data_IF_840264345215
#
_entry.id   IF_840264345215
#
_cell.length_a   1.000
_cell.length_b   1.000
_cell.length_c   1.000
_cell.angle_alpha   90.00
_cell.angle_beta   90.00
_cell.angle_gamma   90.00
#
_symmetry.space_group_name_H-M   'P 1'
#
loop_
_entity.id
_entity.type
_entity.pdbx_description
1 polymer ?
#
# COMPACT_ATOMS: atom_id res chain seq x y z
N UNK A 1 9.02 23.74 5.22
CA UNK A 1 8.30 24.55 4.18
C UNK A 1 7.35 23.95 3.33
N UNK A 2 7.36 22.72 3.45
CA UNK A 2 6.88 21.87 2.39
C UNK A 2 5.37 22.01 2.77
N UNK A 3 5.24 21.81 4.24
CA UNK A 3 3.56 21.74 4.38
C UNK A 3 2.51 22.60 4.09
N UNK A 4 2.93 23.64 3.77
CA UNK A 4 2.09 24.95 3.59
C UNK A 4 1.73 24.92 2.38
N UNK A 5 2.53 24.02 1.09
CA UNK A 5 1.92 24.76 -0.51
C UNK A 5 1.11 23.41 -0.65
N UNK A 6 0.98 22.59 0.10
CA UNK A 6 0.55 21.18 0.07
C UNK A 6 -1.17 21.38 -0.06
N UNK A 7 -0.99 22.47 1.28
CA UNK A 7 -2.80 22.72 1.87
C UNK A 7 -3.34 24.05 0.80
N UNK A 8 -2.70 25.02 0.12
CA UNK A 8 -3.01 25.68 -0.83
C UNK A 8 -3.31 24.60 -1.99
N UNK A 9 -2.83 23.92 -2.43
CA UNK A 9 -3.75 23.36 -3.46
C UNK A 9 -4.50 22.39 -2.96
N UNK A 10 -4.75 22.06 -1.92
CA UNK A 10 -5.80 20.91 -0.94
C UNK A 10 -7.39 21.93 -0.99
N UNK A 11 -7.35 23.10 -1.16
CA UNK A 11 -8.24 24.27 -0.89
C UNK A 11 -8.74 24.11 -2.67
N UNK A 12 -7.78 24.34 -3.37
CA UNK A 12 -8.35 24.34 -5.22
C UNK A 12 -8.94 22.92 -5.50
N UNK A 13 -8.35 22.39 -5.26
CA UNK A 13 -9.11 20.82 -5.69
C UNK A 13 -10.37 20.48 -4.93
N UNK A 14 -10.49 21.22 -3.55
CA UNK A 14 -11.80 20.76 -2.95
C UNK A 14 -12.95 21.38 -3.45
N UNK A 15 -12.55 22.83 -4.03
CA UNK A 15 -14.06 23.45 -4.98
C UNK A 15 -14.00 22.87 -5.85
N UNK A 16 -13.64 22.61 -6.98
CA UNK A 16 -13.93 21.65 -7.98
C UNK A 16 -14.57 20.07 -7.94
N UNK A 17 -13.67 19.28 -6.81
CA UNK A 17 -14.31 18.38 -6.82
C UNK A 17 -15.96 18.52 -6.26
N UNK A 18 -16.36 19.53 -5.18
CA UNK A 18 -17.59 19.81 -5.00
C UNK A 18 -18.72 20.45 -5.97
N UNK A 19 -18.11 20.99 -7.01
CA UNK A 19 -19.14 21.13 -8.32
C UNK A 19 -19.28 19.82 -8.99
N UNK A 20 -18.34 19.25 -9.23
CA UNK A 20 -18.58 17.66 -9.83
C UNK A 20 -19.76 16.66 -8.76
N UNK A 21 -19.59 17.19 -7.75
CA UNK A 21 -20.43 16.11 -6.81
C UNK A 21 -22.11 16.75 -6.37
N UNK A 22 -22.48 17.65 -6.88
CA UNK A 22 -23.76 18.22 -7.46
C UNK A 22 -23.78 17.74 -8.87
N UNK A 23 -23.06 17.69 -9.81
CA UNK A 23 -23.77 17.32 -10.88
C UNK A 23 -23.66 15.63 -11.42
N UNK A 24 -22.83 14.82 -10.51
CA UNK A 24 -23.24 13.73 -10.40
C UNK A 24 -24.11 12.95 -9.09
N UNK A 25 -24.40 13.35 -8.21
CA UNK A 25 -25.13 12.94 -7.23
C UNK A 25 -24.63 12.25 -6.14
N UNK A 26 -23.22 12.23 -6.02
CA UNK A 26 -22.74 10.91 -5.24
C UNK A 26 -22.61 11.80 -4.15
N UNK A 27 -22.66 10.56 -2.80
CA UNK A 27 -22.27 10.65 -1.66
C UNK A 27 -20.99 10.12 -1.26
N UNK A 28 -19.93 11.44 -1.09
CA UNK A 28 -18.62 11.78 -0.33
C UNK A 28 -18.05 11.41 0.74
N UNK A 29 -17.64 10.84 1.45
CA UNK A 29 -17.12 11.37 3.05
C UNK A 29 -15.43 11.85 2.91
N UNK A 30 -15.65 12.41 3.63
CA UNK A 30 -14.14 13.17 4.10
C UNK A 30 -13.16 12.24 3.60
N UNK A 31 -13.17 11.11 4.16
CA UNK A 31 -11.91 10.03 4.40
C UNK A 31 -11.92 9.67 2.73
N UNK A 32 -13.08 9.79 1.83
CA UNK A 32 -13.23 9.07 0.39
C UNK A 32 -12.55 10.47 0.03
N UNK A 33 -12.34 11.51 0.00
CA UNK A 33 -11.42 12.61 -0.16
C UNK A 33 -10.61 13.07 -0.22
N UNK A 34 -10.11 12.19 0.81
CA UNK A 34 -8.59 12.08 1.04
C UNK A 34 -7.39 11.07 0.47
N UNK A 35 -8.15 10.22 0.47
CA UNK A 35 -7.76 8.68 -0.13
C UNK A 35 -7.60 8.81 -1.74
N UNK A 36 -8.79 9.64 -2.35
CA UNK A 36 -9.22 10.08 -3.43
C UNK A 36 -7.57 10.70 -4.23
N UNK A 37 -7.60 11.88 -3.34
CA UNK A 37 -6.23 13.20 -2.88
C UNK A 37 -4.90 12.25 -3.52
N UNK A 38 -4.96 11.34 -2.79
CA UNK A 38 -3.54 10.56 -2.25
C UNK A 38 -3.08 9.83 -3.65
N UNK A 39 -3.93 8.71 -4.09
CA UNK A 39 -3.88 8.33 -5.28
C UNK A 39 -4.05 9.04 -6.71
N UNK A 40 -4.62 10.23 -6.55
CA UNK A 40 -4.31 11.08 -7.56
C UNK A 40 -2.84 11.82 -8.00
N UNK A 41 -2.43 12.20 -6.57
CA UNK A 41 -0.85 12.64 -6.45
C UNK A 41 -1.20 13.94 -7.38
N UNK A 42 -2.53 14.81 -7.13
CA UNK A 42 -2.35 16.30 -7.99
C UNK A 42 -2.94 16.04 -9.04
N UNK A 43 -3.21 15.05 -10.06
CA UNK A 43 -3.72 14.30 -11.32
C UNK A 43 -5.12 14.63 -10.82
N UNK A 44 -5.69 15.71 -11.65
CA UNK A 44 -7.28 16.42 -11.79
C UNK A 44 -8.33 15.13 -12.97
N UNK A 45 -7.71 14.56 -13.67
CA UNK A 45 -7.88 13.69 -14.42
C UNK A 45 -8.04 12.07 -13.96
N UNK A 46 -7.11 11.74 -13.09
CA UNK A 46 -6.82 10.45 -11.89
C UNK A 46 -8.26 10.92 -11.04
N UNK A 47 -8.16 11.95 -10.80
CA UNK A 47 -8.82 12.07 -9.41
C UNK A 47 -10.76 11.99 -9.79
N UNK A 48 -10.96 12.93 -11.23
CA UNK A 48 -12.31 12.40 -11.62
C UNK A 48 -12.57 11.08 -11.89
N UNK A 49 -11.57 10.19 -12.53
CA UNK A 49 -11.86 8.63 -13.34
C UNK A 49 -11.93 7.83 -12.34
N UNK A 50 -11.11 7.75 -11.18
CA UNK A 50 -11.20 7.05 -9.35
C UNK A 50 -12.37 7.73 -9.13
N UNK A 51 -13.02 9.09 -8.57
CA UNK A 51 -14.34 9.01 -8.10
C UNK A 51 -15.56 8.70 -9.01
N UNK A 52 -15.61 8.47 -10.54
CA UNK A 52 -16.31 8.19 -10.92
C UNK A 52 -16.71 6.42 -11.25
N UNK A 53 -15.18 5.96 -11.11
CA UNK A 53 -15.13 4.24 -11.00
C UNK A 53 -15.67 4.14 -9.53
N UNK A 54 -15.21 4.67 -8.54
CA UNK A 54 -16.04 4.72 -7.21
C UNK A 54 -17.69 4.26 -6.60
N UNK A 55 -18.00 5.30 -7.28
CA UNK A 55 -19.62 6.01 -7.17
C UNK A 55 -20.02 4.80 -8.45
N UNK A 56 -19.31 4.33 -9.44
CA UNK A 56 -20.21 3.26 -9.98
C UNK A 56 -20.12 1.61 -9.18
N UNK A 57 -19.05 1.51 -8.45
CA UNK A 57 -18.42 0.28 -7.84
C UNK A 57 -19.50 0.53 -6.08
N UNK A 58 -19.98 1.63 -5.70
CA UNK A 58 -20.43 1.60 -4.45
C UNK A 58 -21.91 3.25 -4.29
N UNK A 59 -22.55 2.65 -3.62
CA UNK A 59 -23.69 3.92 -3.68
C UNK A 59 -22.95 5.02 -2.49
N UNK A 60 -21.65 5.22 -1.64
CA UNK A 60 -20.94 6.09 -0.83
C UNK A 60 -19.50 6.15 -1.24
N UNK A 61 -19.13 6.99 -1.75
CA UNK A 61 -17.60 7.01 -1.36
C UNK A 61 -16.97 7.22 -0.64
N UNK A 62 -16.40 5.92 0.08
CA UNK A 62 -15.47 5.89 1.55
C UNK A 62 -14.15 5.34 1.21
N UNK A 63 -13.16 6.21 2.34
CA UNK A 63 -12.04 5.65 2.26
C UNK A 63 -12.07 3.75 1.37
N UNK A 64 -12.59 3.03 2.14
CA UNK A 64 -12.33 1.51 2.24
C UNK A 64 -12.90 1.07 0.28
N UNK A 65 -13.70 1.79 0.35
CA UNK A 65 -14.13 2.05 -1.45
C UNK A 65 -12.72 2.86 -2.54
N UNK A 66 -12.69 3.52 -2.21
CA UNK A 66 -11.92 3.87 -2.49
C UNK A 66 -10.01 3.26 -2.68
N UNK A 67 -10.00 2.24 -1.67
CA UNK A 67 -9.00 1.41 -2.02
C UNK A 67 -9.16 0.12 -2.60
N UNK A 68 -10.17 -0.26 -2.36
CA UNK A 68 -11.17 -1.44 -3.03
C UNK A 68 -10.78 -1.34 -4.72
N UNK A 69 -11.29 -0.14 -4.65
CA UNK A 69 -11.64 0.75 -6.63
C UNK A 69 -10.25 0.47 -7.14
N UNK A 70 -9.03 0.83 -6.31
CA UNK A 70 -7.76 0.41 -6.50
C UNK A 70 -7.17 -0.16 -6.71
N UNK A 71 -7.59 -1.34 -6.24
CA UNK A 71 -7.03 -2.64 -5.84
C UNK A 71 -5.43 -2.36 -5.16
N UNK A 72 -5.33 -1.07 -4.18
CA UNK A 72 -4.41 -0.60 -3.18
C UNK A 72 -4.61 -1.49 -1.55
N UNK A 73 -3.65 -1.91 -1.11
CA UNK A 73 -4.11 -2.39 0.07
C UNK A 73 -4.20 -1.30 1.04
N UNK A 74 -4.96 -1.55 1.95
CA UNK A 74 -5.22 -1.01 3.21
C UNK A 74 -3.99 -0.68 4.37
N UNK A 75 -3.62 0.10 5.11
CA UNK A 75 -2.75 0.46 6.12
C UNK A 75 -3.70 -0.45 7.05
N UNK A 76 -4.38 -1.05 7.08
CA UNK A 76 -4.87 -2.23 8.50
C UNK A 76 -4.03 -3.46 7.57
N UNK A 77 -4.13 -3.94 6.43
CA UNK A 77 -3.95 -4.73 5.58
C UNK A 77 -2.32 -5.17 5.52
N UNK A 78 -2.18 -3.82 5.23
CA UNK A 78 -0.33 -3.90 5.30
C UNK A 78 0.20 -4.08 6.72
N UNK A 79 -0.13 -3.95 7.68
CA UNK A 79 -0.17 -4.52 8.93
C UNK A 79 -0.16 -5.83 9.57
N UNK A 80 -1.17 -6.28 8.95
CA UNK A 80 -2.11 -8.09 9.12
C UNK A 80 -0.39 -8.69 8.24
N UNK A 81 -0.33 -8.49 6.70
CA UNK A 81 0.42 -8.92 6.24
C UNK A 81 2.07 -8.89 6.65
N UNK A 82 2.59 -7.43 7.23
CA UNK A 82 3.54 -7.98 8.04
C UNK A 82 3.70 -8.95 9.32
N UNK A 83 2.89 -8.77 10.31
CA UNK A 83 2.22 -9.41 11.12
C UNK A 83 2.83 -11.31 10.69
N UNK A 84 1.99 -11.37 9.65
CA UNK A 84 2.25 -12.68 9.05
C UNK A 84 3.51 -13.21 9.13
N UNK A 85 3.89 -12.53 8.40
CA UNK A 85 5.43 -12.52 7.51
C UNK A 85 6.39 -12.79 9.04
N UNK A 86 5.98 -11.87 10.38
CA UNK A 86 7.24 -11.48 11.15
C UNK A 86 7.47 -13.30 12.11
N UNK A 87 5.35 -13.26 12.31
CA UNK A 87 5.43 -14.21 13.75
C UNK A 87 4.72 -15.88 12.92
N UNK A 88 4.44 -16.31 11.45
CA UNK A 88 4.29 -17.27 11.05
C UNK A 88 5.13 -18.20 10.17
N UNK A 89 5.73 -19.25 10.49
CA UNK A 89 6.52 -20.00 9.46
C UNK A 89 6.70 -19.67 8.29
N UNK A 90 7.42 -19.70 7.23
CA UNK A 90 7.53 -19.85 5.89
C UNK A 90 6.52 -19.56 4.75
N UNK A 91 6.13 -20.80 5.08
CA UNK A 91 4.97 -22.06 4.21
C UNK A 91 3.65 -21.39 4.43
N UNK A 92 3.15 -21.29 5.68
CA UNK A 92 2.04 -20.43 6.47
C UNK A 92 1.75 -19.08 5.87
N UNK A 93 2.68 -18.01 6.27
CA UNK A 93 2.79 -17.00 5.89
C UNK A 93 2.53 -16.82 4.01
N UNK A 94 3.75 -17.45 2.96
CA UNK A 94 3.68 -17.51 1.89
C UNK A 94 2.13 -17.89 1.19
N UNK A 95 1.45 -19.03 1.43
CA UNK A 95 -0.07 -18.99 1.77
C UNK A 95 -0.59 -18.07 2.05
N UNK A 96 -1.10 -17.41 3.53
CA UNK A 96 -1.92 -16.65 3.47
C UNK A 96 -1.54 -15.32 3.08
N UNK A 97 -0.10 -14.66 2.54
CA UNK A 97 -0.06 -13.37 2.14
C UNK A 97 -0.60 -13.68 0.37
N UNK A 98 -0.57 -14.81 -0.25
CA UNK A 98 -1.40 -15.33 -1.54
C UNK A 98 -2.63 -15.51 -1.48
N UNK A 99 -3.64 -15.78 -0.57
CA UNK A 99 -4.31 -16.07 -0.22
C UNK A 99 -5.73 -14.15 -0.51
N UNK A 100 -5.32 -13.32 0.40
CA UNK A 100 -4.90 -12.14 0.61
C UNK A 100 -5.20 -10.89 -0.72
N UNK A 101 -3.91 -11.48 -1.55
CA UNK A 101 -3.54 -10.75 -2.83
C UNK A 101 -4.19 -11.59 -4.11
N UNK A 102 -5.00 -12.56 -4.17
CA UNK A 102 -5.34 -13.52 -5.10
C UNK A 102 -7.05 -12.81 -4.72
N UNK A 103 -7.32 -12.60 -3.45
CA UNK A 103 -8.92 -12.03 -3.20
C UNK A 103 -9.35 -10.74 -3.71
N UNK A 104 -8.22 -9.66 -3.13
CA UNK A 104 -8.24 -8.46 -3.61
C UNK A 104 -7.39 -8.39 -4.28
N UNK A 105 -7.02 -8.48 -5.24
CA UNK A 105 -6.48 -7.99 -6.29
C UNK A 105 -5.13 -7.15 -6.37
N UNK A 106 -4.63 -7.42 -5.12
CA UNK A 106 -3.54 -6.34 -4.61
C UNK A 106 -1.89 -6.82 -5.61
N UNK A 107 -1.32 -6.11 -5.93
CA UNK A 107 -0.06 -6.64 -6.11
C UNK A 107 1.03 -6.20 -5.43
N UNK A 108 2.18 -7.35 -5.74
CA UNK A 108 3.18 -7.30 -4.78
C UNK A 108 3.77 -5.65 -4.36
N UNK A 109 3.99 -5.49 -5.48
CA UNK A 109 4.45 -4.06 -5.83
C UNK A 109 4.04 -2.81 -4.72
N UNK A 110 2.77 -2.96 -4.22
CA UNK A 110 2.27 -2.14 -3.64
C UNK A 110 2.65 -2.43 -2.34
N UNK A 111 2.09 -3.70 -1.84
CA UNK A 111 2.70 -4.33 -0.56
C UNK A 111 4.09 -3.83 -0.16
N UNK A 112 5.21 -4.07 -1.16
CA UNK A 112 6.35 -3.68 -0.76
C UNK A 112 6.75 -2.11 -0.32
N UNK A 113 5.56 -1.25 -1.77
CA UNK A 113 6.07 0.24 -1.33
C UNK A 113 5.69 0.86 0.22
N UNK A 114 4.51 -0.05 0.51
CA UNK A 114 3.90 0.13 1.62
C UNK A 114 4.56 -0.38 3.21
N UNK A 115 5.40 -1.42 2.92
CA UNK A 115 5.76 -1.83 4.02
C UNK A 115 7.04 -0.93 4.33
N UNK A 116 8.19 -0.61 2.82
CA UNK A 116 8.78 0.43 3.66
C UNK A 116 8.83 0.99 4.66
N UNK A 117 7.85 2.15 4.86
CA UNK A 117 7.82 2.96 6.07
C UNK A 117 7.36 2.60 7.69
N UNK A 118 6.72 0.92 7.23
CA UNK A 118 6.84 0.53 8.31
C UNK A 118 8.10 -0.36 8.79
N UNK A 119 8.75 -0.51 7.90
CA UNK A 119 10.51 -1.46 8.49
C UNK A 119 11.14 0.09 9.50
N UNK A 120 11.05 1.00 8.58
CA UNK A 120 11.88 1.81 9.25
C UNK A 120 10.76 2.40 10.77
N UNK A 121 10.02 2.24 11.19
CA UNK A 121 9.37 2.35 12.55
C UNK A 121 10.13 1.13 13.33
N UNK A 122 10.15 -0.03 12.66
CA UNK A 122 10.23 -1.21 13.69
C UNK A 122 11.72 -0.98 14.21
N UNK A 123 11.87 -0.95 15.52
CA UNK A 123 13.66 -1.33 16.00
C UNK A 123 14.51 -2.52 15.66
N UNK A 124 14.83 -2.24 14.75
CA UNK A 124 16.20 -2.95 14.54
C UNK A 124 17.62 -2.79 14.13
N UNK A 125 17.86 -3.81 14.50
CA UNK A 125 19.85 -3.22 14.33
C UNK A 125 20.34 -2.46 13.16
N UNK A 126 20.94 -1.81 12.58
CA UNK A 126 21.15 -0.84 11.44
C UNK A 126 21.48 -1.97 10.32
N UNK A 127 22.55 -2.97 10.98
CA UNK A 127 22.97 -4.29 9.75
C UNK A 127 21.72 -4.87 9.13
N UNK A 128 20.97 -5.21 10.57
CA UNK A 128 19.85 -6.09 9.68
C UNK A 128 19.05 -5.28 8.89
N UNK A 129 18.61 -4.00 9.15
CA UNK A 129 17.63 -3.00 8.69
C UNK A 129 18.11 -3.26 7.20
N UNK A 130 19.61 -2.57 7.01
CA UNK A 130 20.53 -2.72 5.79
C UNK A 130 20.11 -3.58 4.96
N UNK A 131 20.50 -4.77 5.09
CA UNK A 131 20.28 -6.23 4.45
C UNK A 131 19.14 -6.56 4.49
N UNK A 132 17.80 -6.14 5.13
CA UNK A 132 16.35 -6.58 4.29
C UNK A 132 15.83 -4.93 3.49
N UNK A 133 16.58 -3.87 3.28
CA UNK A 133 16.18 -3.03 2.33
C UNK A 133 17.20 -3.30 1.10
N UNK A 134 17.92 -3.62 1.31
CA UNK A 134 18.99 -3.96 0.07
C UNK A 134 17.67 -5.43 -0.59
N UNK A 135 17.73 -6.55 -0.21
CA UNK A 135 17.10 -7.93 -0.41
C UNK A 135 15.22 -7.07 -1.37
N UNK A 136 14.60 -6.04 -0.24
CA UNK A 136 13.39 -5.56 -1.22
C UNK A 136 13.65 -4.90 -2.22
N UNK A 137 14.37 -3.68 -2.31
CA UNK A 137 15.00 -3.19 -3.10
C UNK A 137 15.37 -3.98 -4.52
N UNK A 138 15.94 -4.99 -4.23
CA UNK A 138 16.16 -6.35 -5.30
C UNK A 138 15.29 -6.77 -5.76
N UNK A 139 14.41 -7.05 -4.90
CA UNK A 139 12.60 -7.35 -5.44
C UNK A 139 11.96 -6.95 -6.24
N UNK A 140 12.28 -5.39 -5.66
CA UNK A 140 10.77 -4.17 -6.81
C UNK A 140 12.25 -3.99 -7.96
N UNK A 141 13.40 -4.22 -8.10
CA UNK A 141 13.80 -4.03 -9.29
C UNK A 141 13.36 -5.45 -10.08
N UNK A 142 13.58 -6.47 -9.51
CA UNK A 142 13.24 -7.76 -10.72
C UNK A 142 12.03 -8.13 -10.70
N UNK A 143 11.00 -6.99 -10.27
CA UNK A 143 9.15 -7.10 -10.52
C UNK A 143 9.17 -6.04 -11.57
N UNK A 144 9.85 -5.04 -11.95
CA UNK A 144 10.05 -4.15 -12.79
C UNK A 144 10.57 -3.97 -13.94
N UNK A 145 11.27 -5.58 -14.12
CA UNK A 145 11.89 -6.10 -15.15
C UNK A 145 11.05 -7.46 -15.92
N UNK A 146 9.39 -7.43 -15.11
CA UNK A 146 8.79 -8.62 -15.43
C UNK A 146 9.32 -9.94 -14.96
N UNK A 147 9.70 -10.08 -13.75
CA UNK A 147 9.97 -11.21 -12.90
C UNK A 147 8.56 -11.87 -12.62
N UNK A 148 8.69 -13.21 -12.29
CA UNK A 148 7.16 -14.18 -11.78
C UNK A 148 7.12 -13.77 -10.80
N UNK A 149 5.87 -12.79 -9.90
CA UNK A 149 5.53 -12.19 -8.94
C UNK A 149 5.33 -13.68 -7.78
N UNK A 150 4.89 -14.87 -8.32
CA UNK A 150 4.83 -15.80 -7.43
C UNK A 150 6.17 -16.36 -6.40
N UNK A 151 7.22 -16.05 -7.79
CA UNK A 151 8.86 -16.20 -7.32
C UNK A 151 9.31 -15.13 -5.96
N UNK A 152 9.09 -14.00 -6.77
CA UNK A 152 8.98 -12.81 -6.16
C UNK A 152 8.40 -12.54 -4.37
N UNK A 153 7.31 -13.05 -4.50
CA UNK A 153 6.06 -13.19 -3.32
C UNK A 153 7.46 -14.37 -2.11
N UNK A 154 8.31 -15.35 -2.60
CA UNK A 154 8.82 -16.15 -1.88
C UNK A 154 10.37 -15.64 -1.75
N UNK A 155 10.81 -14.89 -2.24
CA UNK A 155 11.95 -13.99 -2.44
C UNK A 155 11.69 -12.98 -1.22
N UNK A 156 10.54 -12.37 -1.06
CA UNK A 156 9.72 -11.19 -0.02
C UNK A 156 9.78 -12.35 1.62
N UNK A 157 8.89 -13.25 1.66
CA UNK A 157 8.68 -14.01 3.07
C UNK A 157 9.85 -14.61 3.52
N UNK A 158 10.71 -14.88 2.28
CA UNK A 158 12.34 -15.59 3.08
C UNK A 158 13.59 -14.45 3.46
N UNK A 159 12.92 -13.40 3.01
CA UNK A 159 13.67 -11.63 3.57
C UNK A 159 13.90 -11.75 4.89
N UNK A 160 12.59 -11.52 5.36
CA UNK A 160 11.77 -11.49 6.70
C UNK A 160 12.43 -12.48 7.66
N UNK A 161 12.15 -13.53 6.77
CA UNK A 161 12.51 -15.02 7.96
C UNK A 161 14.09 -14.83 8.01
N UNK A 162 15.19 -14.18 6.75
CA UNK A 162 16.39 -14.43 7.05
C UNK A 162 16.87 -13.23 8.22
N UNK A 163 16.05 -11.97 8.25
CA UNK A 163 16.39 -10.81 9.33
C UNK A 163 15.95 -11.47 10.53
N UNK A 164 14.79 -12.42 10.53
CA UNK A 164 14.22 -12.85 12.58
C UNK A 164 15.16 -13.42 12.65
N UNK A 165 15.83 -14.45 11.90
CA UNK A 165 17.29 -15.32 12.51
C UNK A 165 18.42 -14.76 12.64
N UNK A 166 18.61 -13.53 11.86
CA UNK A 166 19.57 -12.75 11.89
C UNK A 166 19.85 -11.48 13.31
N UNK A 167 18.26 -11.62 13.66
CA UNK A 167 17.64 -11.28 15.15
C UNK A 167 18.26 -12.22 16.21
N UNK A 168 17.56 -13.37 16.09
CA UNK A 168 18.18 -14.35 17.03
C UNK A 168 19.64 -14.50 17.59
N UNK A 169 20.15 -14.90 16.34
CA UNK A 169 21.77 -14.72 16.36
C UNK A 169 22.51 -13.73 16.82
N UNK A 170 22.01 -12.56 17.18
CA UNK A 170 22.81 -11.49 17.62
C UNK A 170 22.25 -11.43 19.25
N UNK A 171 21.64 -12.45 19.70
CA UNK A 171 20.64 -12.09 20.98
C UNK A 171 21.19 -13.46 21.60
N UNK A 172 22.17 -14.67 21.61
CA UNK A 172 23.44 -15.13 21.76
C UNK A 172 24.22 -14.86 21.56
#
# INVERSE_FOLDING_TARGET
>A
MMSVCVFEKLHQMKGKQKSLLFLFSVDLTDDGVKAIYQFAAGDMRKSINLLQSTSMSSKTVDGPSVYACVAYPSPAEVRSLLDHVLNEPISTAYHNITAVKNLKGIALQDIITEIHPLIMRIDLPDAIRCDLLIALSDIENRMSQGASERLQLGAFVSAFTRAKIALESKIL
#
